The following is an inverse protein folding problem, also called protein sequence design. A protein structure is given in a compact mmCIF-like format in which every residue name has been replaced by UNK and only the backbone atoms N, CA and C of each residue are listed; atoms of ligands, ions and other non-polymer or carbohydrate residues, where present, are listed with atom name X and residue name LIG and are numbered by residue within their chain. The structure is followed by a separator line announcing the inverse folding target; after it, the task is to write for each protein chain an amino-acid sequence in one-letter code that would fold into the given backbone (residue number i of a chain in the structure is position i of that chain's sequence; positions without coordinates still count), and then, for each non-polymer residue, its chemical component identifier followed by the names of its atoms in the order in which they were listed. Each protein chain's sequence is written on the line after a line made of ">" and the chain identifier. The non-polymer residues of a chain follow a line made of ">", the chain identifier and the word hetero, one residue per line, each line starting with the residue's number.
data_IF_060508340567
#
_entry.id   IF_060508340567
#
_cell.length_a   1.000
_cell.length_b   1.000
_cell.length_c   1.000
_cell.angle_alpha   90.00
_cell.angle_beta   90.00
_cell.angle_gamma   90.00
#
_symmetry.space_group_name_H-M   'P 1'
#
loop_
_entity.id
_entity.type
_entity.pdbx_description
1 polymer ?
#
# COMPACT_ATOMS: atom_id res chain seq x y z
N UNK A 1 -19.72 13.16 -2.09
CA UNK A 1 -19.01 11.62 -1.72
C UNK A 1 -17.81 12.11 -0.85
N UNK A 2 -17.50 11.33 0.15
CA UNK A 2 -16.65 11.53 1.34
C UNK A 2 -15.41 10.68 0.85
N UNK A 3 -14.80 10.39 0.31
CA UNK A 3 -13.60 9.46 0.01
C UNK A 3 -12.79 8.79 1.43
N UNK A 4 -12.98 7.98 1.50
CA UNK A 4 -12.56 7.15 3.51
C UNK A 4 -11.24 6.63 2.63
N UNK A 5 -10.39 7.33 3.91
CA UNK A 5 -8.92 6.99 3.57
C UNK A 5 -8.34 6.15 4.94
N UNK A 6 -7.23 5.37 4.11
CA UNK A 6 -6.52 4.25 5.47
C UNK A 6 -4.61 4.77 5.58
N UNK A 7 -4.06 4.48 7.08
CA UNK A 7 -2.91 4.91 6.95
C UNK A 7 -2.87 3.99 7.82
N UNK A 8 -2.56 2.21 7.59
CA UNK A 8 -2.03 1.47 8.58
C UNK A 8 -1.13 1.42 9.14
N UNK A 9 -0.70 1.22 10.47
CA UNK A 9 0.44 1.64 10.96
C UNK A 9 1.68 0.22 10.54
N UNK A 10 1.56 -0.37 10.45
CA UNK A 10 2.27 -1.65 9.67
C UNK A 10 2.66 -1.19 8.25
N UNK A 11 2.40 0.15 8.03
CA UNK A 11 3.33 1.04 6.71
C UNK A 11 3.49 2.08 7.02
N UNK A 12 4.64 2.86 6.09
CA UNK A 12 5.05 3.87 6.99
C UNK A 12 4.22 5.04 6.50
N UNK A 13 4.55 5.95 7.36
CA UNK A 13 3.47 6.96 7.82
C UNK A 13 3.54 7.74 6.25
N UNK A 14 2.35 7.88 5.71
CA UNK A 14 2.71 8.82 4.27
C UNK A 14 2.03 10.33 4.55
N UNK A 15 1.36 10.30 5.64
CA UNK A 15 0.67 11.56 6.16
C UNK A 15 1.94 12.88 6.38
N UNK A 16 2.91 12.59 6.40
CA UNK A 16 4.28 13.53 6.48
C UNK A 16 5.10 13.64 5.24
N UNK A 17 4.25 13.00 3.97
CA UNK A 17 4.37 13.78 2.43
C UNK A 17 3.37 13.98 1.86
N UNK A 18 2.25 14.28 2.96
CA UNK A 18 0.80 14.92 2.34
C UNK A 18 0.48 14.04 1.59
N UNK A 19 0.03 12.33 1.64
CA UNK A 19 -0.43 11.50 1.02
C UNK A 19 -1.19 10.20 2.20
N UNK A 20 -2.47 9.34 1.52
CA UNK A 20 -2.34 8.68 2.36
C UNK A 20 -2.04 7.08 1.85
N UNK A 21 -1.89 6.24 2.58
CA UNK A 21 -1.68 4.68 2.12
C UNK A 21 -2.34 4.36 0.73
N UNK A 22 -3.82 4.17 1.25
CA UNK A 22 -5.02 3.93 0.66
C UNK A 22 -6.25 4.95 0.68
N UNK A 23 -7.01 5.02 -0.62
CA UNK A 23 -8.36 5.79 -0.52
C UNK A 23 -9.48 5.03 -1.31
N UNK A 24 -10.63 4.45 -0.71
CA UNK A 24 -11.77 4.05 -0.99
C UNK A 24 -12.99 4.85 -1.37
N UNK A 25 -13.29 4.94 -2.26
CA UNK A 25 -14.12 5.45 -3.44
C UNK A 25 -15.13 4.55 -3.28
N UNK A 26 -16.91 5.26 -2.99
CA UNK A 26 -18.03 4.94 -3.33
C UNK A 26 -18.97 5.92 -4.37
N UNK A 27 -19.97 5.17 -5.08
CA UNK A 27 -20.19 3.66 -5.38
C UNK A 27 -19.22 2.81 -5.90
N UNK A 28 -19.78 1.08 -5.53
CA UNK A 28 -18.88 0.55 -6.16
C UNK A 28 -17.41 -0.02 -5.50
N UNK A 29 -17.15 0.75 -4.58
CA UNK A 29 -16.02 0.44 -3.49
C UNK A 29 -14.98 -0.06 -4.89
N UNK A 30 -14.43 1.61 -5.54
CA UNK A 30 -13.13 1.00 -5.93
C UNK A 30 -11.68 1.53 -4.46
N UNK A 31 -10.60 0.72 -4.55
CA UNK A 31 -10.00 0.90 -3.68
C UNK A 31 -8.51 1.22 -4.73
N UNK A 32 -7.73 2.68 -4.18
CA UNK A 32 -6.71 3.48 -4.41
C UNK A 32 -5.72 3.03 -3.46
N UNK A 33 -4.97 2.21 -4.25
CA UNK A 33 -3.93 1.62 -3.05
C UNK A 33 -2.06 2.84 -3.93
N UNK A 34 -1.78 3.91 -2.73
CA UNK A 34 -0.34 4.27 -3.23
C UNK A 34 0.58 3.52 -3.36
N UNK A 35 1.62 4.16 -3.95
CA UNK A 35 3.13 3.44 -4.65
C UNK A 35 3.39 2.36 -3.65
N UNK A 36 4.02 1.01 -3.23
CA UNK A 36 4.14 0.42 -2.39
C UNK A 36 6.41 0.21 -2.64
N UNK A 37 6.55 0.84 -1.73
CA UNK A 37 7.73 0.43 -2.09
C UNK A 37 9.45 -0.63 -0.94
N UNK A 38 9.86 -0.82 -1.01
CA UNK A 38 10.97 -1.44 0.09
C UNK A 38 10.80 -1.23 1.18
N UNK A 39 9.60 -0.08 1.96
CA UNK A 39 10.35 0.47 3.38
C UNK A 39 9.17 -0.61 4.11
N UNK A 40 10.45 -0.76 5.57
CA UNK A 40 9.18 -0.90 6.47
C UNK A 40 8.34 0.57 6.84
N UNK A 41 7.72 -0.29 8.58
CA UNK A 41 6.90 1.07 8.45
C UNK A 41 7.80 2.13 8.95
N UNK A 42 8.94 2.14 9.60
CA UNK A 42 10.20 2.82 10.45
C UNK A 42 10.75 3.28 9.14
N UNK A 43 10.51 3.42 7.44
CA UNK A 43 11.02 4.00 6.58
C UNK A 43 12.57 3.17 6.42
N UNK A 44 12.62 2.31 6.77
CA UNK A 44 14.30 1.11 5.90
C UNK A 44 13.65 0.78 5.20
N UNK A 45 15.14 0.58 4.26
CA UNK A 45 15.43 0.09 2.92
C UNK A 45 15.48 -1.88 3.09
N UNK A 46 14.32 -2.11 2.85
CA UNK A 46 14.75 -4.00 3.16
C UNK A 46 15.05 -4.44 1.73
N UNK A 47 16.18 -5.63 1.86
CA UNK A 47 16.40 -5.82 0.61
C UNK A 47 17.47 -5.09 0.29
N UNK A 48 18.77 -4.72 0.81
CA UNK A 48 19.71 -3.65 0.36
C UNK A 48 20.59 -4.38 -0.89
N UNK A 49 20.60 -3.90 -2.06
CA UNK A 49 21.10 -4.14 -3.39
C UNK A 49 20.91 -5.72 -3.82
N UNK A 50 19.15 -5.95 -3.22
CA UNK A 50 18.98 -6.93 -3.92
C UNK A 50 17.15 -6.68 -4.36
N UNK A 51 17.55 -7.06 -5.51
CA UNK A 51 16.30 -6.12 -6.25
C UNK A 51 14.84 -7.02 -6.22
N UNK A 52 15.50 -8.04 -6.05
CA UNK A 52 14.26 -9.76 -6.13
C UNK A 52 13.63 -8.87 -4.12
N UNK A 53 14.34 -9.28 -3.57
CA UNK A 53 13.63 -9.32 -2.09
C UNK A 53 13.39 -7.70 -1.64
N UNK A 54 13.82 -6.58 -2.81
CA UNK A 54 12.83 -5.51 -2.36
C UNK A 54 11.69 -5.12 -3.17
N UNK A 55 11.44 -5.69 -4.52
CA UNK A 55 10.31 -6.30 -4.85
C UNK A 55 9.25 -6.81 -4.25
N UNK A 56 9.34 -8.14 -3.47
CA UNK A 56 9.00 -8.66 -2.58
C UNK A 56 8.44 -7.99 -1.57
N UNK A 57 9.25 -7.35 -0.76
CA UNK A 57 8.86 -6.35 0.19
C UNK A 57 7.89 -5.56 -0.02
N UNK A 58 7.76 -4.72 -1.55
CA UNK A 58 6.64 -4.11 -2.28
C UNK A 58 5.41 -4.48 -2.19
N UNK A 59 5.74 -5.87 -2.48
CA UNK A 59 4.18 -7.20 -2.88
C UNK A 59 3.46 -7.08 -1.31
N UNK A 60 4.77 -7.32 -0.43
CA UNK A 60 4.04 -7.74 1.07
C UNK A 60 3.27 -6.21 1.42
N UNK A 61 3.89 -5.22 1.23
CA UNK A 61 3.09 -4.07 1.74
C UNK A 61 1.86 -3.73 0.60
N UNK A 62 1.96 -3.99 -0.39
CA UNK A 62 0.69 -3.88 -0.70
C UNK A 62 -0.56 -4.86 -0.51
N UNK A 63 0.24 -6.05 -0.13
CA UNK A 63 -0.61 -7.27 0.50
C UNK A 63 -1.24 -6.45 1.97
N UNK A 64 -0.65 -5.95 2.59
CA UNK A 64 -1.20 -4.74 4.03
C UNK A 64 -1.93 -4.26 3.21
N UNK A 65 -1.75 -3.81 2.72
CA UNK A 65 -2.69 -2.03 2.05
C UNK A 65 -4.28 -2.89 1.59
N UNK A 66 -4.15 -3.92 0.78
CA UNK A 66 -5.59 -4.27 0.62
C UNK A 66 -6.35 -5.21 1.51
N UNK A 67 -5.44 -5.91 2.21
CA UNK A 67 -6.42 -6.63 3.78
C UNK A 67 -7.01 -5.36 4.41
N UNK A 68 -6.35 -3.95 4.89
CA UNK A 68 -6.88 -3.21 5.78
C UNK A 68 -7.82 -2.32 5.14
N UNK A 69 -8.08 -2.70 3.66
CA UNK A 69 -9.24 -2.11 2.82
C UNK A 69 -10.48 -3.35 2.92
N UNK A 70 -10.59 -4.24 3.59
CA UNK A 70 -10.67 -5.64 3.52
C UNK A 70 -10.89 -6.35 2.35
N UNK A 71 -10.07 -6.12 1.21
CA UNK A 71 -9.76 -7.48 0.66
C UNK A 71 -8.64 -8.28 0.76
N UNK A 72 -7.86 -8.74 -0.67
CA UNK A 72 -6.79 -9.72 -0.93
C UNK A 72 -6.40 -9.30 -1.97
N UNK A 73 -5.57 -10.17 -2.20
CA UNK A 73 -4.57 -10.33 -3.23
C UNK A 73 -5.63 -10.20 -5.18
N UNK A 74 -5.93 -11.56 -4.73
CA UNK A 74 -7.11 -11.48 -5.56
C UNK A 74 -7.62 -10.67 -6.21
N UNK A 75 -8.54 -9.49 -5.25
CA UNK A 75 -9.12 -8.78 -5.93
C UNK A 75 -8.37 -7.14 -6.79
N UNK A 76 -7.49 -7.51 -6.70
CA UNK A 76 -6.20 -6.76 -7.79
C UNK A 76 -6.34 -6.65 -9.20
N UNK A 77 -6.90 -5.54 -9.71
CA UNK A 77 -7.42 -5.90 -11.08
C UNK A 77 -6.46 -5.41 -12.01
N UNK A 78 -5.60 -4.13 -11.37
CA UNK A 78 -4.15 -3.40 -12.06
C UNK A 78 -3.13 -3.37 -11.16
N UNK A 79 -1.99 -3.59 -11.68
CA UNK A 79 -1.01 -3.25 -11.04
C UNK A 79 0.11 -2.89 -12.22
N UNK A 80 0.98 -1.15 -11.58
CA UNK A 80 1.59 -0.63 -12.41
C UNK A 80 3.59 -0.65 -11.34
N UNK A 81 4.45 -1.30 -12.25
CA UNK A 81 5.79 -1.94 -11.59
C UNK A 81 6.87 -0.98 -12.68
#
# INVERSE_FOLDING_TARGET
>A
MKKKTINPQTLFNSKQFGFSQVAISDPGRIVFISGQVAWDENLNVSGINDLAGQTRKSLDNLEIAIREAGGNLSDIVMLRI
#
